data_IF_100849918494
#
_entry.id   IF_100849918494
#
_cell.length_a   1.000
_cell.length_b   1.000
_cell.length_c   1.000
_cell.angle_alpha   90.00
_cell.angle_beta   90.00
_cell.angle_gamma   90.00
#
_symmetry.space_group_name_H-M   'P 1'
#
loop_
_entity.id
_entity.type
_entity.pdbx_description
1 polymer ?
#
# COMPACT_ATOMS: atom_id res chain seq x y z
N UNK A 1 -12.87 26.82 -57.41
CA UNK A 1 -11.79 26.29 -56.91
C UNK A 1 -11.40 26.54 -55.57
N UNK A 2 -12.71 26.94 -53.96
CA UNK A 2 -12.01 27.18 -53.07
C UNK A 2 -13.31 25.89 -52.33
N UNK A 3 -13.83 25.38 -52.73
CA UNK A 3 -14.48 23.67 -52.12
C UNK A 3 -13.44 22.48 -51.85
N UNK A 4 -12.24 22.20 -52.39
CA UNK A 4 -12.23 21.38 -51.41
C UNK A 4 -10.43 21.78 -50.22
N UNK A 5 -10.62 22.57 -49.85
CA UNK A 5 -9.83 22.85 -48.56
C UNK A 5 -10.63 22.65 -47.82
N UNK A 6 -11.93 23.39 -47.54
CA UNK A 6 -12.53 22.74 -46.62
C UNK A 6 -12.56 21.57 -45.96
N UNK A 7 -13.18 20.36 -46.83
CA UNK A 7 -13.17 19.06 -46.66
C UNK A 7 -12.18 18.40 -45.86
N UNK A 8 -10.79 18.82 -46.21
CA UNK A 8 -9.37 18.92 -45.82
C UNK A 8 -9.46 18.64 -44.86
N UNK A 9 -10.00 19.90 -43.84
CA UNK A 9 -9.51 20.70 -42.48
C UNK A 9 -10.39 19.69 -41.72
N UNK A 10 -11.61 19.35 -42.29
CA UNK A 10 -12.36 18.49 -41.09
C UNK A 10 -12.00 16.71 -41.41
N UNK A 11 -11.49 16.53 -42.39
CA UNK A 11 -10.87 15.09 -42.37
C UNK A 11 -9.37 15.18 -41.34
N UNK A 12 -8.93 16.35 -41.59
CA UNK A 12 -7.36 16.00 -40.59
C UNK A 12 -7.62 16.59 -39.04
N UNK A 13 -8.53 17.13 -38.48
CA UNK A 13 -9.21 16.90 -37.52
C UNK A 13 -10.19 16.07 -36.48
N UNK A 14 -10.88 15.57 -37.79
CA UNK A 14 -11.24 14.10 -37.26
C UNK A 14 -10.18 12.85 -36.98
N UNK A 15 -9.31 12.93 -38.32
CA UNK A 15 -7.99 11.66 -37.57
C UNK A 15 -7.17 12.30 -36.50
N UNK A 16 -6.86 13.43 -35.96
CA UNK A 16 -6.25 13.83 -35.13
C UNK A 16 -6.97 13.01 -33.89
N UNK A 17 -8.24 13.50 -33.57
CA UNK A 17 -9.24 13.06 -32.65
C UNK A 17 -9.47 11.58 -32.08
N UNK A 18 -9.39 11.24 -33.22
CA UNK A 18 -9.57 9.31 -33.17
C UNK A 18 -7.86 9.21 -32.66
N UNK A 19 -7.19 9.46 -33.42
CA UNK A 19 -5.27 8.78 -32.72
C UNK A 19 -5.23 8.78 -31.25
N UNK A 20 -5.98 10.15 -31.17
CA UNK A 20 -5.60 10.52 -29.40
C UNK A 20 -6.43 9.85 -28.89
N UNK A 21 -7.97 9.18 -29.26
CA UNK A 21 -8.46 8.64 -28.56
C UNK A 21 -8.05 7.18 -28.47
N UNK A 22 -7.07 6.21 -29.32
CA UNK A 22 -7.05 5.44 -30.19
C UNK A 22 -5.82 5.31 -28.69
N UNK A 23 -5.02 5.70 -28.56
CA UNK A 23 -3.23 6.88 -27.79
C UNK A 23 -4.41 6.41 -26.39
N UNK A 24 -5.33 7.19 -25.95
CA UNK A 24 -6.31 7.11 -24.63
C UNK A 24 -7.23 5.83 -24.62
N UNK A 25 -7.11 5.49 -25.33
CA UNK A 25 -7.82 3.23 -25.23
C UNK A 25 -5.90 2.45 -24.89
N UNK A 26 -5.06 2.94 -25.51
CA UNK A 26 -4.25 1.82 -25.54
C UNK A 26 -3.36 2.22 -24.12
N UNK A 27 -3.27 3.46 -23.45
CA UNK A 27 -2.76 3.54 -22.10
C UNK A 27 -4.13 3.10 -21.16
N UNK A 28 -5.37 2.47 -21.27
CA UNK A 28 -5.61 2.07 -20.40
C UNK A 28 -5.75 0.86 -20.33
N UNK A 29 -4.24 -0.23 -20.66
CA UNK A 29 -4.42 -1.30 -20.85
C UNK A 29 -3.33 -1.47 -19.43
N UNK A 30 -3.63 -1.97 -18.22
CA UNK A 30 -2.87 -1.82 -16.98
C UNK A 30 -1.59 -2.46 -17.11
N UNK A 31 -0.87 -1.07 -16.85
CA UNK A 31 0.53 -1.24 -17.00
C UNK A 31 1.33 -2.50 -15.88
N UNK A 32 1.42 -3.20 -16.89
CA UNK A 32 2.36 -4.43 -16.70
C UNK A 32 3.97 -3.52 -16.67
N UNK A 33 4.84 -3.36 -15.55
CA UNK A 33 6.27 -2.98 -15.64
C UNK A 33 6.71 -4.75 -15.41
N UNK A 34 7.53 -4.88 -16.55
CA UNK A 34 8.47 -5.56 -16.69
C UNK A 34 10.18 -5.21 -16.00
N UNK A 35 9.98 -6.42 -14.29
CA UNK A 35 11.09 -6.13 -13.60
C UNK A 35 11.61 -7.48 -14.01
N UNK A 36 13.12 -6.43 -14.68
CA UNK A 36 14.18 -7.36 -15.31
C UNK A 36 14.85 -8.14 -13.71
N UNK A 37 15.09 -9.51 -13.96
CA UNK A 37 15.61 -10.25 -13.03
C UNK A 37 17.12 -10.04 -13.39
N UNK A 38 18.38 -10.18 -12.43
CA UNK A 38 19.86 -10.68 -12.61
C UNK A 38 20.03 -12.12 -13.39
N UNK A 39 18.95 -12.93 -13.36
CA UNK A 39 19.31 -14.37 -14.31
C UNK A 39 18.10 -14.69 -15.19
N UNK A 40 17.59 -13.62 -15.87
CA UNK A 40 17.17 -13.93 -17.51
C UNK A 40 15.98 -14.54 -17.83
N UNK A 41 15.25 -14.81 -16.43
CA UNK A 41 13.74 -14.92 -16.23
C UNK A 41 12.89 -13.82 -16.12
N UNK A 42 12.24 -13.64 -17.35
CA UNK A 42 10.65 -12.67 -17.05
C UNK A 42 9.81 -13.06 -16.26
N UNK A 43 9.08 -12.52 -15.22
CA UNK A 43 8.39 -12.90 -14.62
C UNK A 43 7.73 -11.25 -14.54
N UNK A 44 6.57 -11.36 -14.94
CA UNK A 44 5.22 -10.72 -15.24
C UNK A 44 4.82 -10.02 -13.54
N UNK A 45 5.33 -9.61 -12.99
CA UNK A 45 4.77 -8.46 -12.01
C UNK A 45 3.78 -7.82 -11.83
N UNK A 46 2.85 -8.51 -11.19
CA UNK A 46 1.72 -6.94 -11.39
C UNK A 46 2.10 -5.89 -10.21
N UNK A 47 1.97 -4.57 -10.83
CA UNK A 47 2.53 -3.75 -9.64
C UNK A 47 1.08 -3.92 -8.55
N UNK A 48 2.01 -3.38 -7.83
CA UNK A 48 1.22 -3.91 -6.23
C UNK A 48 0.13 -2.40 -5.99
N UNK A 49 -1.09 -2.50 -5.42
CA UNK A 49 -1.07 -1.68 -4.80
C UNK A 49 -0.65 -1.44 -3.92
N UNK A 50 -0.74 0.52 -3.73
CA UNK A 50 -0.20 0.97 -2.95
C UNK A 50 -0.89 1.62 -2.10
N UNK A 51 -1.15 1.37 -0.55
CA UNK A 51 -2.19 2.15 0.02
C UNK A 51 -1.36 3.12 1.00
N UNK A 52 -1.34 4.41 1.14
CA UNK A 52 -0.86 5.43 1.79
C UNK A 52 -1.55 5.87 3.10
N UNK A 53 -1.49 5.35 4.27
CA UNK A 53 -1.95 5.96 5.62
C UNK A 53 -1.56 7.49 5.92
N UNK A 54 -2.34 8.15 5.48
CA UNK A 54 -1.86 9.98 5.31
C UNK A 54 -2.90 10.84 7.20
N UNK A 55 -2.20 11.53 7.74
CA UNK A 55 -3.58 12.51 8.03
C UNK A 55 -3.57 13.16 7.31
N UNK A 56 -5.37 13.00 7.10
CA UNK A 56 -5.84 13.85 5.98
C UNK A 56 -5.29 15.22 6.23
N UNK A 57 -5.33 15.94 5.07
CA UNK A 57 -4.64 16.70 4.89
C UNK A 57 -3.23 16.99 4.67
N UNK A 58 -2.44 16.14 4.02
CA UNK A 58 -1.24 16.17 3.63
C UNK A 58 -0.70 15.72 1.94
N UNK A 59 -1.49 16.91 1.16
CA UNK A 59 -1.88 16.53 -0.46
C UNK A 59 -0.15 16.36 -0.81
N UNK A 60 1.07 16.72 -0.23
CA UNK A 60 2.49 16.74 -0.35
C UNK A 60 2.76 15.22 -0.73
N UNK A 61 2.83 14.79 0.40
CA UNK A 61 2.90 13.28 0.65
C UNK A 61 2.39 11.93 -0.49
N UNK A 62 1.09 12.33 -0.61
CA UNK A 62 0.07 11.27 -1.62
C UNK A 62 0.71 11.75 -3.15
N UNK A 63 0.93 12.87 -3.29
CA UNK A 63 1.77 13.92 -4.92
C UNK A 63 2.75 13.30 -4.90
N UNK A 64 3.80 13.10 -4.04
CA UNK A 64 4.84 12.29 -4.00
C UNK A 64 4.73 10.93 -4.68
N UNK A 65 4.30 10.15 -3.92
CA UNK A 65 3.72 8.71 -4.47
C UNK A 65 3.45 8.35 -5.32
N UNK A 66 2.31 9.39 -5.51
CA UNK A 66 2.03 9.15 -7.14
C UNK A 66 2.91 9.85 -8.34
N UNK A 67 3.66 10.67 -8.12
CA UNK A 67 4.98 11.01 -9.46
C UNK A 67 5.89 10.28 -9.24
N UNK A 68 6.14 9.44 -8.23
CA UNK A 68 7.45 8.66 -7.98
C UNK A 68 7.25 7.10 -7.96
N UNK A 69 6.06 6.37 -7.94
CA UNK A 69 5.62 4.76 -7.55
C UNK A 69 4.75 4.98 -9.07
N UNK A 70 5.32 3.22 -9.90
CA UNK A 70 4.42 3.06 -11.02
C UNK A 70 2.95 2.56 -10.88
N UNK A 71 2.67 2.80 -9.37
CA UNK A 71 1.51 1.87 -9.21
C UNK A 71 0.09 2.70 -8.84
N UNK A 72 -0.93 1.67 -8.56
CA UNK A 72 -2.22 2.49 -8.36
C UNK A 72 -1.76 2.85 -6.56
N UNK A 73 -1.87 4.28 -6.37
CA UNK A 73 -1.73 4.49 -4.89
C UNK A 73 -3.23 5.09 -4.78
N UNK A 74 -4.11 4.54 -3.12
CA UNK A 74 -4.41 4.80 -3.12
C UNK A 74 -4.88 5.30 -1.31
N UNK A 75 -5.42 6.64 -0.65
CA UNK A 75 -4.71 7.42 0.46
C UNK A 75 -5.99 6.81 1.16
N UNK A 76 -5.55 6.57 3.05
CA UNK A 76 -6.80 6.20 3.35
C UNK A 76 -6.11 7.50 4.92
N UNK A 77 -7.05 7.74 5.10
CA UNK A 77 -7.25 8.83 6.80
C UNK A 77 -6.47 8.23 7.80
N UNK A 78 -6.05 9.00 8.45
CA UNK A 78 -5.98 8.51 9.88
C UNK A 78 -6.96 9.07 10.35
N UNK A 79 -8.01 8.43 10.98
CA UNK A 79 -8.75 8.68 11.89
C UNK A 79 -8.68 9.43 13.51
N UNK A 80 -9.52 10.43 13.73
CA UNK A 80 -9.28 11.03 15.06
C UNK A 80 -9.57 9.92 16.33
N UNK A 81 -8.75 9.93 17.19
CA UNK A 81 -8.71 8.98 17.60
C UNK A 81 -9.78 9.19 18.69
N UNK A 82 -10.37 10.43 19.10
CA UNK A 82 -11.27 10.77 19.85
C UNK A 82 -12.51 10.55 19.32
N UNK A 83 -12.23 10.15 18.23
CA UNK A 83 -13.94 9.98 17.25
C UNK A 83 -13.89 8.44 17.33
N UNK A 84 -12.62 7.13 17.36
CA UNK A 84 -13.01 6.09 17.53
C UNK A 84 -13.71 5.53 18.54
N UNK A 85 -14.37 4.73 18.53
CA UNK A 85 -15.79 4.07 19.61
C UNK A 85 -14.88 3.31 20.32
N UNK A 86 -14.90 3.46 21.40
CA UNK A 86 -14.15 2.29 22.60
C UNK A 86 -14.29 0.68 22.48
N UNK A 87 -15.12 0.83 21.70
CA UNK A 87 -15.87 -0.59 21.22
C UNK A 87 -15.03 -1.19 20.28
N UNK A 88 -14.37 -0.30 19.05
CA UNK A 88 -13.40 -0.63 18.36
C UNK A 88 -12.27 -0.78 18.68
N UNK A 89 -11.80 -0.77 20.07
CA UNK A 89 -10.58 -1.66 20.26
C UNK A 89 -10.93 -2.61 20.65
N UNK A 90 -9.55 -3.71 20.45
CA UNK A 90 -9.83 -5.33 20.37
C UNK A 90 -9.36 -5.04 22.30
N UNK A 91 -9.24 -6.65 22.91
CA UNK A 91 -8.61 -6.67 24.44
C UNK A 91 -7.06 -5.60 24.35
N UNK A 92 -7.35 -5.53 25.88
CA UNK A 92 -5.66 -5.23 25.76
C UNK A 92 -5.90 -3.90 26.65
N UNK A 93 -4.10 -2.86 26.76
CA UNK A 93 -4.42 -1.79 27.29
C UNK A 93 -4.21 -0.72 26.91
N UNK A 94 -4.59 -0.55 25.30
CA UNK A 94 -4.95 0.72 24.56
C UNK A 94 -5.18 2.01 24.83
N UNK A 95 -5.90 2.27 26.53
CA UNK A 95 -5.73 3.40 27.13
C UNK A 95 -4.48 4.19 27.10
N UNK A 96 -3.29 3.04 27.42
CA UNK A 96 -2.10 3.51 28.03
C UNK A 96 -1.38 4.44 26.67
N UNK A 97 -1.98 3.73 25.14
CA UNK A 97 -1.32 4.13 24.00
C UNK A 97 -1.77 5.89 23.49
N UNK A 98 -1.03 6.51 23.08
CA UNK A 98 -1.19 7.62 22.97
C UNK A 98 -1.86 7.75 21.71
N UNK A 99 -2.94 9.22 21.43
CA UNK A 99 -4.13 9.16 20.60
C UNK A 99 -3.81 8.87 19.01
N UNK A 100 -1.99 9.41 19.45
CA UNK A 100 -1.67 8.92 17.56
C UNK A 100 -1.55 7.58 17.57
N UNK A 101 -1.47 6.85 18.58
CA UNK A 101 -0.84 5.29 18.45
C UNK A 101 -1.91 4.41 18.40
N UNK A 102 -3.20 5.14 18.43
CA UNK A 102 -4.72 4.60 18.62
C UNK A 102 -5.30 4.62 17.21
N UNK A 103 -5.06 5.89 16.99
CA UNK A 103 -5.01 6.79 15.39
C UNK A 103 -4.42 5.46 14.27
N UNK A 104 -3.10 5.19 14.61
CA UNK A 104 -2.59 5.30 13.46
C UNK A 104 -2.62 2.80 13.21
N UNK A 105 -3.11 2.73 14.23
CA UNK A 105 -3.46 1.13 14.49
C UNK A 105 -4.80 1.26 13.92
N UNK A 106 -5.58 2.13 14.20
CA UNK A 106 -7.27 1.90 13.45
C UNK A 106 -6.82 1.87 11.77
N UNK A 107 -5.98 2.98 10.96
CA UNK A 107 -6.07 3.46 10.26
C UNK A 107 -5.47 1.79 9.50
N UNK A 108 -4.20 1.01 10.18
CA UNK A 108 -3.65 -0.55 9.64
C UNK A 108 -5.10 -1.20 9.92
N UNK A 109 -5.71 -1.22 10.50
CA UNK A 109 -7.32 -2.44 10.59
C UNK A 109 -7.71 -2.00 9.17
N UNK A 110 -8.46 -0.30 9.49
CA UNK A 110 -9.06 -0.30 8.05
C UNK A 110 -8.56 -0.46 6.93
N UNK A 111 -6.83 -0.43 6.57
CA UNK A 111 -6.27 -0.75 5.40
C UNK A 111 -6.18 -2.35 5.19
N UNK A 112 -6.50 -3.00 6.89
CA UNK A 112 -6.60 -4.64 6.34
C UNK A 112 -7.71 -5.08 5.67
N UNK A 113 -8.68 -4.17 6.40
CA UNK A 113 -10.28 -4.89 6.10
C UNK A 113 -10.51 -3.91 4.34
N UNK A 114 -9.60 -2.67 4.02
CA UNK A 114 -9.98 -2.58 3.10
C UNK A 114 -9.31 -3.57 1.57
N UNK A 115 -8.12 -4.07 1.81
CA UNK A 115 -7.28 -5.24 1.34
C UNK A 115 -8.28 -6.52 0.90
N UNK A 116 -8.91 -7.12 2.23
CA UNK A 116 -9.83 -7.77 2.10
C UNK A 116 -10.47 -7.43 1.31
N UNK A 117 -11.62 -6.37 1.89
CA UNK A 117 -12.96 -6.30 0.84
C UNK A 117 -12.94 -6.16 -0.61
N UNK A 118 -11.81 -5.69 -1.39
CA UNK A 118 -11.32 -5.58 -2.21
C UNK A 118 -10.65 -6.59 -3.38
N UNK A 119 -10.52 -7.60 -2.33
CA UNK A 119 -9.61 -9.07 -3.14
C UNK A 119 -8.69 -8.69 -3.74
N UNK A 120 -7.58 -7.52 -2.68
CA UNK A 120 -6.60 -7.22 -3.78
C UNK A 120 -5.14 -8.22 -2.92
N UNK A 121 -4.77 -8.54 -4.01
CA UNK A 121 -3.75 -9.66 -4.27
C UNK A 121 -2.21 -9.57 -3.34
N UNK A 122 -1.80 -8.20 -3.55
CA UNK A 122 -0.57 -7.92 -3.23
C UNK A 122 -0.72 -6.15 -2.80
N UNK A 123 -0.38 -5.91 -1.63
CA UNK A 123 -0.49 -4.60 -1.46
C UNK A 123 0.65 -3.77 -0.47
N UNK A 124 1.15 -2.91 -0.78
CA UNK A 124 2.19 -1.88 0.31
C UNK A 124 1.43 -1.13 0.49
N UNK A 125 1.69 -1.22 1.89
CA UNK A 125 0.79 -0.38 3.05
C UNK A 125 2.15 0.00 3.73
N UNK A 126 2.12 1.75 3.59
CA UNK A 126 3.04 2.69 4.33
C UNK A 126 2.44 3.78 5.01
N UNK A 127 3.63 4.21 6.10
CA UNK A 127 3.24 5.51 6.88
C UNK A 127 3.97 5.71 6.92
N UNK A 128 4.04 7.47 6.74
CA UNK A 128 5.63 8.17 6.92
C UNK A 128 5.97 8.45 5.69
N UNK A 129 7.45 8.45 5.20
CA UNK A 129 7.77 9.53 3.42
C UNK A 129 7.54 8.19 2.73
N UNK A 130 7.97 8.33 1.56
CA UNK A 130 8.23 8.05 0.17
C UNK A 130 9.25 6.81 -0.06
N UNK A 131 10.17 7.13 0.96
CA UNK A 131 11.89 6.73 0.70
C UNK A 131 11.89 5.19 1.43
N UNK A 132 11.07 5.12 2.26
CA UNK A 132 10.51 3.74 2.98
C UNK A 132 9.63 2.59 2.23
N UNK A 133 9.28 3.97 1.43
CA UNK A 133 7.84 2.66 0.19
C UNK A 133 8.92 2.61 -1.15
N UNK A 134 9.58 3.33 -1.18
CA UNK A 134 10.73 2.69 -2.15
C UNK A 134 11.27 2.10 -2.19
N UNK A 135 12.19 1.98 -0.90
CA UNK A 135 13.23 0.97 -0.34
C UNK A 135 12.75 -0.55 -0.07
N UNK A 136 11.41 -0.54 0.24
CA UNK A 136 10.33 -2.01 0.24
C UNK A 136 10.27 -2.31 -0.94
N UNK A 137 10.05 -1.59 -2.15
CA UNK A 137 10.16 -1.97 -3.46
C UNK A 137 11.05 -2.15 -4.30
N UNK A 138 11.85 -1.45 -4.05
CA UNK A 138 13.50 -2.56 -4.65
C UNK A 138 13.37 -3.67 -3.81
N UNK A 139 13.25 -4.05 -2.39
CA UNK A 139 13.55 -4.81 -2.07
C UNK A 139 12.94 -6.69 -1.79
N UNK A 140 11.30 -6.09 -1.66
CA UNK A 140 9.84 -7.52 -1.95
C UNK A 140 10.57 -7.55 -3.12
N UNK A 141 10.94 -8.56 -2.99
CA UNK A 141 11.01 -9.84 -4.05
C UNK A 141 10.09 -11.02 -4.05
N UNK A 142 9.93 -11.49 -5.63
CA UNK A 142 8.28 -12.15 -5.92
C UNK A 142 8.39 -13.27 -5.01
N UNK A 143 7.54 -13.95 -4.14
CA UNK A 143 8.47 -15.30 -3.57
C UNK A 143 6.68 -15.92 -2.83
N UNK A 144 6.61 -16.79 -2.02
CA UNK A 144 5.61 -17.26 -0.97
C UNK A 144 6.24 -16.50 0.28
N UNK A 145 5.66 -15.51 0.33
CA UNK A 145 5.40 -14.65 1.42
C UNK A 145 3.63 -14.05 1.63
N UNK A 146 3.70 -14.20 3.37
CA UNK A 146 2.27 -13.70 3.42
C UNK A 146 2.76 -12.05 3.94
N UNK A 147 3.68 -11.77 4.15
CA UNK A 147 4.00 -10.54 4.96
C UNK A 147 5.24 -9.82 4.45
N UNK A 148 5.86 -9.01 4.36
CA UNK A 148 7.20 -8.26 4.29
C UNK A 148 7.35 -6.85 4.56
N UNK A 149 8.03 -7.34 6.09
CA UNK A 149 8.25 -6.03 6.76
C UNK A 149 9.35 -5.32 7.00
N UNK A 150 9.55 -3.79 6.53
CA UNK A 150 10.99 -3.22 6.74
C UNK A 150 10.83 -3.04 8.30
N UNK A 151 11.92 -3.24 9.07
CA UNK A 151 12.12 -3.31 10.38
C UNK A 151 12.74 -2.00 10.88
N UNK A 152 13.21 -1.34 10.60
CA UNK A 152 14.51 -0.74 10.50
C UNK A 152 14.51 0.54 10.05
N UNK A 153 13.49 1.57 9.90
CA UNK A 153 13.22 3.17 9.49
C UNK A 153 13.48 3.87 10.62
N UNK A 154 14.51 5.17 10.13
CA UNK A 154 14.16 6.25 11.42
C UNK A 154 12.75 6.87 10.92
N UNK A 155 12.47 6.84 9.67
CA UNK A 155 11.35 8.13 9.07
C UNK A 155 10.12 7.51 8.59
N UNK A 156 9.47 6.79 9.37
CA UNK A 156 8.34 5.51 8.49
C UNK A 156 8.29 4.78 9.00
N UNK A 157 7.50 3.70 8.57
CA UNK A 157 7.72 1.99 8.08
C UNK A 157 6.31 1.50 7.27
N UNK A 158 7.12 0.81 6.40
CA UNK A 158 5.77 0.13 4.98
C UNK A 158 6.37 -1.64 5.28
N UNK A 159 5.22 -2.20 4.93
CA UNK A 159 4.77 -3.79 4.49
C UNK A 159 4.66 -3.87 3.61
N UNK A 160 4.94 -4.88 2.71
CA UNK A 160 3.71 -5.84 1.87
C UNK A 160 3.22 -6.40 2.24
N UNK A 161 1.94 -6.71 1.94
CA UNK A 161 0.91 -8.00 2.73
C UNK A 161 0.27 -8.70 1.34
N UNK A 162 -0.20 -9.84 1.55
CA UNK A 162 -1.14 -10.79 0.67
C UNK A 162 -2.36 -10.40 1.86
N UNK A 163 -3.41 -11.20 0.59
CA UNK A 163 -4.93 -10.91 1.51
C UNK A 163 -5.02 -12.04 2.61
N UNK A 164 -4.04 -13.04 2.58
CA UNK A 164 -3.78 -14.17 3.91
C UNK A 164 -3.41 -13.44 4.81
N UNK A 165 -2.08 -12.66 4.46
CA UNK A 165 -0.99 -12.19 5.60
C UNK A 165 -2.00 -10.73 6.29
N UNK A 166 -2.91 -9.91 5.35
CA UNK A 166 -3.79 -9.23 5.79
C UNK A 166 -4.66 -9.88 6.76
N UNK A 167 -5.55 -10.72 6.79
CA UNK A 167 -6.64 -11.76 7.54
C UNK A 167 -5.73 -12.11 9.03
N UNK A 168 -4.44 -12.49 8.80
CA UNK A 168 -3.73 -12.98 10.00
C UNK A 168 -3.41 -11.81 10.60
N UNK A 169 -2.48 -10.71 10.34
CA UNK A 169 -2.35 -9.26 11.01
C UNK A 169 -3.74 -8.72 11.48
N UNK A 170 -5.11 -8.59 10.98
CA UNK A 170 -6.27 -8.51 11.77
C UNK A 170 -6.72 -9.02 12.95
N UNK A 171 -6.46 -10.42 12.91
CA UNK A 171 -6.78 -11.04 13.87
C UNK A 171 -5.84 -11.52 15.21
N UNK A 172 -4.67 -11.17 14.84
CA UNK A 172 -3.70 -10.70 16.14
C UNK A 172 -3.62 -10.11 16.67
N UNK A 173 -3.52 -8.90 15.81
CA UNK A 173 -3.83 -7.24 16.22
C UNK A 173 -4.77 -6.65 16.42
N UNK A 174 -5.87 -6.90 15.64
CA UNK A 174 -6.95 -6.39 15.48
C UNK A 174 -8.24 -6.98 16.19
N UNK A 175 -8.08 -8.25 16.69
CA UNK A 175 -8.76 -8.88 17.76
C UNK A 175 -8.07 -9.34 18.96
N UNK A 176 -6.72 -9.90 18.89
CA UNK A 176 -6.25 -10.29 20.40
C UNK A 176 -5.57 -9.50 21.03
N UNK A 177 -4.72 -8.28 21.07
CA UNK A 177 -4.48 -7.38 21.99
C UNK A 177 -3.71 -6.05 21.05
N UNK A 178 -4.07 -5.02 21.74
CA UNK A 178 -3.47 -3.65 21.62
C UNK A 178 -2.75 -3.36 22.55
N UNK A 179 -1.84 -3.55 22.83
CA UNK A 179 -0.85 -2.94 24.10
C UNK A 179 0.17 -2.22 23.57
N UNK A 180 0.55 -2.04 22.84
CA UNK A 180 1.55 -1.22 21.63
C UNK A 180 1.36 -1.04 20.30
N UNK A 181 2.26 -0.04 20.29
CA UNK A 181 2.35 0.56 18.69
C UNK A 181 2.31 -0.56 17.99
N UNK A 182 1.77 -0.26 16.62
CA UNK A 182 1.49 -1.00 15.54
C UNK A 182 2.72 -1.22 15.02
N UNK A 183 3.58 -0.61 15.01
CA UNK A 183 5.15 -0.57 14.39
C UNK A 183 5.60 -1.22 15.23
N UNK A 184 6.04 -1.40 16.48
CA UNK A 184 6.33 -1.98 17.35
C UNK A 184 5.95 -3.53 17.52
N UNK A 185 4.80 -3.82 17.37
CA UNK A 185 4.42 -4.95 17.29
C UNK A 185 4.82 -6.03 16.24
N UNK A 186 4.79 -4.84 14.79
CA UNK A 186 5.39 -6.05 13.81
C UNK A 186 7.08 -6.13 14.10
N UNK A 187 7.92 -5.09 14.71
CA UNK A 187 9.62 -5.08 14.89
C UNK A 187 9.54 -6.26 15.45
N UNK A 188 8.65 -6.75 16.95
CA UNK A 188 9.14 -7.73 17.35
C UNK A 188 8.28 -8.91 17.28
N UNK A 189 7.52 -9.34 15.94
CA UNK A 189 7.78 -10.57 15.00
C UNK A 189 8.56 -10.76 14.41
N UNK A 190 9.30 -9.44 14.15
CA UNK A 190 11.12 -9.94 13.44
C UNK A 190 11.89 -10.29 14.45
N UNK A 191 11.75 -10.44 15.27
CA UNK A 191 12.65 -10.29 16.64
C UNK A 191 12.67 -11.79 17.03
N UNK A 192 11.47 -12.22 16.50
CA UNK A 192 10.62 -13.33 17.36
C UNK A 192 10.19 -13.52 18.48
N UNK A 193 9.75 -12.39 18.98
CA UNK A 193 9.28 -11.77 20.00
C UNK A 193 7.24 -11.57 19.97
N UNK A 194 6.76 -12.53 20.78
CA UNK A 194 5.57 -12.63 20.40
C UNK A 194 4.87 -12.74 22.15
N UNK A 195 5.65 -12.06 22.47
CA UNK A 195 4.88 -11.84 24.16
C UNK A 195 3.59 -10.95 24.06
N UNK A 196 2.17 -11.81 23.96
CA UNK A 196 1.02 -11.12 24.22
C UNK A 196 1.14 -10.54 22.29
N UNK A 197 1.57 -10.67 21.48
CA UNK A 197 1.12 -10.69 20.29
C UNK A 197 1.00 -11.04 19.00
N UNK A 198 0.15 -12.54 19.39
CA UNK A 198 -0.02 -13.66 18.70
C UNK A 198 0.79 -14.06 18.10
N UNK A 199 0.48 -15.19 17.42
CA UNK A 199 1.33 -15.68 16.57
C UNK A 199 1.82 -15.39 14.96
N UNK A 200 3.05 -15.14 14.79
CA UNK A 200 3.63 -14.23 13.71
C UNK A 200 2.79 -15.05 12.20
N UNK A 201 2.89 -14.35 11.14
CA UNK A 201 2.65 -15.35 9.82
C UNK A 201 3.25 -16.31 9.68
N UNK A 202 2.97 -17.33 9.00
CA UNK A 202 3.78 -18.76 8.66
C UNK A 202 5.22 -18.27 7.80
N UNK A 203 4.48 -17.11 6.84
CA UNK A 203 5.64 -16.63 5.69
C UNK A 203 5.84 -15.20 5.81
N UNK A 204 6.34 -14.87 7.30
CA UNK A 204 6.91 -13.50 7.02
C UNK A 204 8.46 -12.74 7.11
N UNK A 205 8.51 -12.05 6.00
CA UNK A 205 10.10 -11.85 5.70
C UNK A 205 10.34 -10.52 6.21
N UNK A 206 11.21 -10.15 7.04
CA UNK A 206 11.79 -8.90 7.96
C UNK A 206 13.39 -8.42 6.76
N UNK A 207 12.96 -7.21 6.43
CA UNK A 207 14.21 -6.65 5.71
C UNK A 207 14.21 -5.31 6.89
N UNK A 208 15.91 -5.66 7.14
CA UNK A 208 16.63 -4.66 7.81
C UNK A 208 17.58 -4.16 6.84
N UNK A 209 17.39 -2.62 6.99
CA UNK A 209 17.73 -1.36 6.21
C UNK A 209 19.81 -1.51 6.55
#
# INVERSE_FOLDING_TARGET
>A
MLLHNHAYSYISLALTVIIIFLILLASNTHTTASFFHRHGQAQTFQLPTILALTPTNSPSYIALLLANLPAHVYALPLPNASLIDERAYPQGNHRHLSPTNRSAWRAHMDAMQYIIAKNLNITLVTSGDVASSEDLLQRVQPGDWDVTFLSNTTKGFAYAVTQSGARKIMYEHGIRNFDREFRAALGEWCRGETRNMGEKPRLLYCVST
#
